data_IF_921187856142
#
_entry.id   IF_921187856142
#
_cell.length_a   1.000
_cell.length_b   1.000
_cell.length_c   1.000
_cell.angle_alpha   90.00
_cell.angle_beta   90.00
_cell.angle_gamma   90.00
#
_symmetry.space_group_name_H-M   'P 1'
#
loop_
_entity.id
_entity.type
_entity.pdbx_description
1 polymer ?
#
# COMPACT_ATOMS: atom_id res chain seq x y z
N UNK A 1 -12.36 -13.35 9.05
CA UNK A 1 -12.12 -13.26 8.06
C UNK A 1 -13.24 -13.47 7.19
N UNK A 2 -13.56 -12.63 6.40
CA UNK A 2 -14.49 -12.86 5.12
C UNK A 2 -14.20 -14.12 4.45
N UNK A 3 -15.29 -15.09 4.11
CA UNK A 3 -14.90 -16.29 2.91
C UNK A 3 -14.84 -15.74 1.80
N UNK A 4 -13.67 -16.39 1.26
CA UNK A 4 -13.12 -16.13 -0.24
C UNK A 4 -14.83 -16.84 -0.73
N UNK A 5 -15.37 -15.45 -1.23
CA UNK A 5 -16.68 -15.90 -2.11
C UNK A 5 -16.76 -15.11 -3.03
N UNK A 6 -18.18 -15.03 -3.80
CA UNK A 6 -18.71 -14.66 -4.44
C UNK A 6 -18.75 -12.77 -4.54
N UNK A 7 -18.49 -12.46 -3.03
CA UNK A 7 -19.41 -11.02 -2.98
C UNK A 7 -17.95 -10.24 -3.22
N UNK A 8 -18.01 -9.11 -3.64
CA UNK A 8 -17.31 -7.73 -3.86
C UNK A 8 -16.66 -7.08 -1.96
N UNK A 9 -15.58 -7.84 -1.74
CA UNK A 9 -15.19 -6.58 -0.32
C UNK A 9 -14.25 -5.27 -0.75
N UNK A 10 -14.32 -4.53 0.44
CA UNK A 10 -13.71 -3.35 0.16
C UNK A 10 -12.23 -3.01 0.24
N UNK A 11 -11.60 -2.36 0.13
CA UNK A 11 -10.27 -2.58 -0.45
C UNK A 11 -9.18 -2.06 0.82
N UNK A 12 -9.68 -1.99 2.12
CA UNK A 12 -9.39 -2.08 3.48
C UNK A 12 -9.15 -3.32 3.74
N UNK A 13 -10.34 -4.30 3.47
CA UNK A 13 -10.47 -5.75 3.78
C UNK A 13 -9.19 -6.18 3.49
N UNK A 14 -9.38 -6.42 1.98
CA UNK A 14 -8.52 -6.68 1.05
C UNK A 14 -6.50 -6.71 1.30
N UNK A 15 -6.44 -5.58 2.03
CA UNK A 15 -4.99 -5.41 2.88
C UNK A 15 -5.41 -5.96 4.10
N UNK A 16 -6.13 -5.85 4.74
CA UNK A 16 -6.02 -6.61 6.02
C UNK A 16 -5.75 -8.11 5.76
N UNK A 17 -6.62 -8.79 4.60
CA UNK A 17 -6.42 -10.14 4.26
C UNK A 17 -4.58 -10.80 3.61
N UNK A 18 -4.32 -9.58 2.88
CA UNK A 18 -3.23 -9.56 2.72
C UNK A 18 -2.07 -10.01 3.16
N UNK A 19 -2.12 -8.87 4.62
CA UNK A 19 -1.07 -9.01 5.77
C UNK A 19 -1.65 -10.16 6.44
N UNK A 20 -2.78 -10.66 6.87
CA UNK A 20 -3.15 -12.03 7.51
C UNK A 20 -2.48 -13.37 6.92
N UNK A 21 -2.82 -13.12 5.83
CA UNK A 21 -2.03 -14.09 4.57
C UNK A 21 -0.46 -14.37 4.39
N UNK A 22 -0.06 -13.20 4.87
CA UNK A 22 1.82 -12.94 4.98
C UNK A 22 1.83 -13.67 5.90
N UNK A 23 1.57 -12.91 7.60
CA UNK A 23 2.09 -13.45 8.74
C UNK A 23 1.74 -14.24 8.77
N UNK A 24 0.65 -15.46 8.59
CA UNK A 24 0.32 -16.89 8.42
C UNK A 24 1.30 -17.86 7.81
N UNK A 25 1.82 -17.14 6.86
CA UNK A 25 2.82 -18.19 6.25
C UNK A 25 3.91 -18.05 6.77
N UNK A 26 4.43 -16.55 6.89
CA UNK A 26 5.30 -16.53 7.18
C UNK A 26 5.79 -15.48 8.73
N UNK A 27 6.58 -16.53 9.86
CA UNK A 27 7.09 -16.06 11.19
C UNK A 27 7.91 -15.03 10.95
N UNK A 28 8.81 -14.19 10.07
CA UNK A 28 9.43 -13.45 9.97
C UNK A 28 8.85 -12.33 9.76
N UNK A 29 7.89 -12.07 9.74
CA UNK A 29 6.89 -11.21 9.23
C UNK A 29 6.49 -10.15 10.41
N UNK A 30 6.79 -9.10 11.30
CA UNK A 30 6.21 -8.40 11.73
C UNK A 30 5.28 -7.39 11.15
N UNK A 31 4.32 -6.49 12.14
CA UNK A 31 3.63 -5.19 12.15
C UNK A 31 3.79 -4.61 12.69
N UNK A 32 3.80 -3.14 12.46
CA UNK A 32 4.02 -2.11 13.53
C UNK A 32 3.62 -0.47 12.79
N UNK A 33 3.36 0.00 14.15
CA UNK A 33 2.72 1.44 13.73
C UNK A 33 2.63 1.79 14.99
N UNK A 34 1.55 3.30 14.66
CA UNK A 34 0.87 3.44 15.44
C UNK A 34 -0.64 3.22 15.87
N UNK A 35 -0.88 3.29 17.30
CA UNK A 35 -2.69 2.33 17.24
C UNK A 35 -2.92 0.95 16.60
N UNK A 36 -2.09 0.21 15.89
CA UNK A 36 -2.23 -1.08 15.11
C UNK A 36 -1.94 -2.08 16.50
N UNK A 37 -1.37 -2.08 17.40
CA UNK A 37 -1.43 -3.37 18.00
C UNK A 37 -2.50 -3.17 19.06
N UNK A 38 -2.54 -4.45 19.79
CA UNK A 38 -3.75 -4.63 20.35
C UNK A 38 -5.28 -4.74 20.22
N UNK A 39 -5.91 -4.03 20.60
CA UNK A 39 -7.69 -4.51 19.89
C UNK A 39 -7.65 -3.04 19.11
N UNK A 40 -6.89 -2.09 19.24
CA UNK A 40 -7.22 -0.88 18.38
C UNK A 40 -6.81 -0.86 16.70
N UNK A 41 -6.25 -1.84 16.27
CA UNK A 41 -6.28 -2.11 14.83
C UNK A 41 -6.01 -1.57 13.90
N UNK A 42 -5.29 -0.31 13.87
CA UNK A 42 -5.28 0.82 13.20
C UNK A 42 -6.68 1.83 13.05
N UNK A 43 -6.08 2.86 12.34
CA UNK A 43 -7.41 4.44 11.97
C UNK A 43 -8.36 3.65 10.92
N UNK A 44 -8.26 3.03 9.93
CA UNK A 44 -8.70 2.31 9.04
C UNK A 44 -9.29 1.15 9.28
N UNK A 45 -9.14 0.36 10.74
CA UNK A 45 -9.21 -1.11 10.57
C UNK A 45 -8.40 -1.48 9.93
N UNK A 46 -7.10 -1.61 9.59
CA UNK A 46 -6.41 -1.83 8.04
C UNK A 46 -5.23 -2.97 8.99
N UNK A 47 -5.31 -3.22 10.01
CA UNK A 47 -4.99 -3.91 11.08
C UNK A 47 -5.64 -4.79 12.56
N UNK A 48 -7.21 -4.60 11.99
CA UNK A 48 -8.31 -5.14 12.75
C UNK A 48 -7.98 -6.54 13.45
N UNK A 49 -7.96 -7.16 14.43
CA UNK A 49 -8.23 -8.58 14.68
C UNK A 49 -6.38 -8.79 14.49
N UNK A 50 -5.57 -8.63 14.04
CA UNK A 50 -4.22 -9.28 13.31
C UNK A 50 -3.48 -8.92 15.07
N UNK A 51 -3.30 -8.38 15.77
CA UNK A 51 -2.79 -8.69 17.10
C UNK A 51 -3.17 -9.32 18.13
N UNK A 52 -4.48 -10.19 18.13
CA UNK A 52 -5.18 -10.87 18.47
C UNK A 52 -4.91 -12.34 18.15
N UNK A 53 -4.24 -12.13 16.73
CA UNK A 53 -4.11 -13.46 15.75
C UNK A 53 -3.37 -13.94 16.28
N UNK A 54 -1.91 -12.89 15.88
CA UNK A 54 -0.34 -13.57 15.91
C UNK A 54 0.29 -12.96 17.25
N UNK A 55 -0.08 -12.54 18.29
CA UNK A 55 0.19 -11.82 19.08
C UNK A 55 0.80 -10.32 19.30
N UNK A 56 1.26 -10.02 20.39
CA UNK A 56 1.78 -8.34 20.49
C UNK A 56 3.55 -8.89 19.94
N UNK A 57 3.95 -9.50 20.38
CA UNK A 57 5.51 -9.54 19.96
C UNK A 57 5.64 -9.42 18.35
N UNK A 58 4.74 -9.38 17.30
CA UNK A 58 4.43 -9.93 16.04
C UNK A 58 3.30 -8.14 15.58
N UNK A 59 2.33 -8.09 16.18
CA UNK A 59 1.52 -7.05 15.76
C UNK A 59 1.78 -6.29 17.68
N UNK A 60 2.12 -5.06 16.85
CA UNK A 60 2.74 -4.29 18.25
C UNK A 60 2.51 -2.65 18.12
N UNK A 61 1.89 -1.68 18.89
CA UNK A 61 2.39 -0.36 18.44
C UNK A 61 3.39 0.46 18.88
N UNK A 62 3.90 1.11 18.49
CA UNK A 62 5.18 2.28 18.68
C UNK A 62 4.72 3.47 19.31
N UNK A 63 6.02 4.18 19.76
CA UNK A 63 5.27 5.64 19.87
C UNK A 63 5.27 6.28 18.94
N UNK A 64 4.69 7.21 19.21
CA UNK A 64 4.15 8.34 17.92
C UNK A 64 5.61 8.97 17.69
N UNK A 65 6.03 8.43 16.60
CA UNK A 65 7.90 8.60 16.48
C UNK A 65 7.79 7.84 15.16
N UNK A 66 7.72 8.55 13.45
CA UNK A 66 7.52 8.49 12.02
C UNK A 66 8.89 7.89 11.89
N UNK A 67 9.81 8.72 12.36
CA UNK A 67 11.68 8.21 12.42
C UNK A 67 12.06 6.74 13.06
N UNK A 68 11.59 6.49 14.02
CA UNK A 68 11.52 5.27 14.11
C UNK A 68 10.89 3.94 13.51
N UNK A 69 9.25 4.05 13.33
CA UNK A 69 8.76 3.40 12.71
C UNK A 69 9.54 3.42 10.98
N UNK A 70 9.93 4.20 10.41
CA UNK A 70 10.54 3.85 9.15
C UNK A 70 12.25 3.53 9.55
N UNK A 71 12.98 3.74 10.48
CA UNK A 71 14.13 3.53 10.77
C UNK A 71 14.78 2.31 11.21
N UNK A 72 13.85 2.20 11.67
CA UNK A 72 13.93 0.89 12.20
C UNK A 72 13.70 -0.68 11.48
N UNK A 73 12.59 -0.77 10.83
CA UNK A 73 12.72 -1.40 9.05
C UNK A 73 14.19 -2.08 8.65
N UNK A 74 15.42 -1.19 8.84
CA UNK A 74 16.58 -1.03 7.86
C UNK A 74 17.74 -2.43 9.26
N UNK A 75 17.26 -2.11 10.66
CA UNK A 75 17.76 -2.94 11.66
C UNK A 75 17.04 -4.58 11.59
N UNK A 76 15.68 -3.92 11.22
CA UNK A 76 14.75 -5.64 11.60
C UNK A 76 15.10 -6.31 10.63
N UNK A 77 14.93 -5.87 9.07
CA UNK A 77 15.43 -6.22 8.18
C UNK A 77 16.81 -7.12 8.05
N UNK A 78 17.52 -6.68 8.59
CA UNK A 78 19.52 -6.51 8.91
C UNK A 78 19.37 -7.90 9.64
N UNK A 79 18.23 -8.38 10.57
CA UNK A 79 18.10 -9.33 11.66
C UNK A 79 17.16 -10.98 10.87
N UNK A 80 16.96 -10.50 9.55
CA UNK A 80 16.05 -11.23 9.45
C UNK A 80 14.38 -11.33 9.18
N UNK A 81 14.01 -10.06 9.82
CA UNK A 81 12.38 -10.04 9.79
C UNK A 81 12.38 -9.34 8.27
N UNK A 82 10.59 -9.55 8.18
CA UNK A 82 10.31 -8.48 7.27
C UNK A 82 9.35 -7.18 8.10
N UNK A 83 9.36 -6.50 8.01
CA UNK A 83 8.56 -5.36 8.65
C UNK A 83 7.76 -4.99 7.46
N UNK A 84 6.01 -5.21 7.95
CA UNK A 84 4.89 -4.31 7.46
C UNK A 84 4.79 -3.28 8.29
N UNK A 85 4.65 -2.02 8.12
CA UNK A 85 4.99 -1.12 8.89
C UNK A 85 3.81 0.40 8.49
N UNK A 86 3.15 0.81 9.25
CA UNK A 86 2.03 1.66 8.75
C UNK A 86 2.89 3.41 9.41
N UNK A 87 2.52 4.10 8.58
CA UNK A 87 2.48 5.89 8.85
C UNK A 87 1.15 6.28 8.57
N UNK A 88 0.30 6.32 9.63
CA UNK A 88 -1.08 6.79 10.10
C UNK A 88 -1.71 7.72 8.56
N UNK A 89 -0.84 8.39 8.16
CA UNK A 89 -1.31 9.49 7.25
C UNK A 89 -0.13 10.06 6.54
N UNK A 90 -0.30 10.45 5.31
CA UNK A 90 1.12 11.30 4.54
C UNK A 90 1.60 12.15 5.04
N UNK A 91 0.90 12.85 6.05
CA UNK A 91 0.80 14.12 6.42
C UNK A 91 1.60 13.96 7.61
N UNK A 92 1.80 12.33 8.35
CA UNK A 92 3.15 12.38 9.12
C UNK A 92 4.51 11.49 8.96
N UNK A 93 4.52 11.45 7.52
CA UNK A 93 6.21 11.02 7.25
C UNK A 93 7.12 11.88 7.19
N UNK A 94 6.91 13.17 7.27
CA UNK A 94 7.92 14.07 7.39
C UNK A 94 9.17 13.70 8.28
N UNK A 95 9.04 13.07 9.11
CA UNK A 95 10.05 12.89 10.29
C UNK A 95 11.14 11.68 10.15
N UNK A 96 9.84 10.86 9.39
CA UNK A 96 10.30 9.64 8.62
C UNK A 96 11.16 9.72 7.68
N UNK A 97 10.83 10.97 6.69
CA UNK A 97 11.77 11.05 5.37
C UNK A 97 12.84 10.88 5.35
N UNK A 98 13.35 11.50 6.31
CA UNK A 98 14.70 11.07 6.84
C UNK A 98 15.63 10.05 6.68
N UNK A 99 15.24 9.22 7.27
CA UNK A 99 15.58 8.04 7.50
C UNK A 99 14.92 6.80 6.40
N UNK A 100 13.97 7.32 5.42
CA UNK A 100 13.44 6.86 4.11
C UNK A 100 14.98 7.22 3.38
N UNK A 101 15.23 8.43 3.25
CA UNK A 101 16.32 8.82 2.24
C UNK A 101 17.69 8.46 2.33
N UNK A 102 18.13 8.64 3.58
CA UNK A 102 19.48 7.81 4.24
C UNK A 102 19.51 6.41 4.08
N UNK A 103 18.82 5.66 4.40
CA UNK A 103 19.06 4.66 5.32
C UNK A 103 18.21 3.27 4.69
N UNK A 104 17.23 3.77 4.74
CA UNK A 104 16.50 2.50 4.13
C UNK A 104 16.67 2.41 2.22
N UNK A 105 16.37 3.67 1.58
CA UNK A 105 16.53 3.51 0.39
C UNK A 105 17.95 2.93 0.04
N UNK A 106 19.06 2.97 0.51
CA UNK A 106 19.87 3.34 0.06
C UNK A 106 21.19 1.88 0.70
N UNK A 107 20.64 1.00 1.94
CA UNK A 107 21.52 -0.12 2.52
C UNK A 107 21.65 -1.13 1.51
N UNK A 108 20.23 -1.33 0.42
CA UNK A 108 20.70 -2.52 -0.40
C UNK A 108 21.72 -2.59 -1.17
N UNK A 109 21.61 -1.38 -1.58
CA UNK A 109 22.71 -0.68 -2.95
C UNK A 109 24.07 -0.75 -2.51
N UNK A 110 24.48 0.51 -0.93
CA UNK A 110 25.73 0.24 -0.63
C UNK A 110 26.18 -0.99 0.10
N UNK A 111 25.48 -2.23 0.29
CA UNK A 111 26.03 -3.18 0.93
C UNK A 111 26.20 -3.81 -0.63
N UNK A 112 26.46 -3.62 -1.50
CA UNK A 112 26.40 -4.70 -2.85
C UNK A 112 25.40 -5.61 -3.11
N UNK A 113 24.08 -5.44 -2.88
CA UNK A 113 23.43 -6.51 -2.23
C UNK A 113 23.67 -7.46 -1.59
N UNK A 114 24.12 -7.32 -0.22
CA UNK A 114 24.32 -7.93 0.75
C UNK A 114 23.49 -8.10 2.28
N UNK A 115 22.53 -6.24 2.47
CA UNK A 115 21.73 -6.10 2.94
C UNK A 115 20.71 -5.83 2.63
N UNK A 116 19.42 -6.71 1.98
CA UNK A 116 18.17 -6.39 1.53
C UNK A 116 17.40 -5.45 2.65
N UNK A 117 16.36 -4.30 2.40
CA UNK A 117 15.87 -3.86 2.95
C UNK A 117 14.24 -4.10 2.88
N UNK A 118 14.03 -5.42 2.98
CA UNK A 118 12.73 -5.93 2.71
C UNK A 118 11.62 -5.51 3.75
N UNK A 119 10.95 -4.51 3.02
CA UNK A 119 9.62 -3.93 4.15
C UNK A 119 8.68 -3.66 3.61
N UNK A 120 7.73 -3.41 3.88
CA UNK A 120 6.39 -2.52 3.41
C UNK A 120 5.75 -1.50 4.17
N UNK A 121 6.17 -0.55 3.72
CA UNK A 121 5.69 0.74 4.04
C UNK A 121 4.19 1.11 4.04
N UNK A 122 3.40 1.25 4.50
CA UNK A 122 2.14 1.32 4.05
C UNK A 122 1.72 2.69 4.66
N UNK A 123 1.43 3.72 3.51
CA UNK A 123 0.99 4.86 3.76
C UNK A 123 -0.64 5.47 3.06
N UNK A 124 -1.39 5.68 4.36
CA UNK A 124 -2.80 6.33 3.81
C UNK A 124 -2.43 7.90 3.46
N UNK A 125 -3.38 7.99 1.96
CA UNK A 125 -3.25 9.13 1.40
C UNK A 125 -4.30 9.94 0.63
N UNK A 126 -4.24 10.89 0.67
CA UNK A 126 -5.42 11.56 -0.45
C UNK A 126 -6.14 12.18 1.19
N UNK A 127 -7.38 13.42 0.49
CA UNK A 127 -7.64 14.32 1.06
C UNK A 127 -9.64 13.31 0.98
N UNK A 128 -10.02 12.58 0.86
CA UNK A 128 -11.06 11.96 1.32
C UNK A 128 -11.59 11.55 2.87
N UNK A 129 -12.57 11.93 3.82
CA UNK A 129 -12.82 12.07 5.24
C UNK A 129 -12.79 13.56 5.76
N UNK A 130 -12.03 14.58 5.12
CA UNK A 130 -12.06 15.73 5.20
C UNK A 130 -11.50 15.84 6.68
N UNK A 131 -10.32 15.50 6.86
CA UNK A 131 -9.69 14.85 8.42
C UNK A 131 -8.52 17.01 8.75
N UNK A 132 -9.12 17.38 7.68
CA UNK A 132 -8.52 18.67 7.65
C UNK A 132 -6.78 18.96 7.07
N UNK A 133 -6.35 19.76 7.52
CA UNK A 133 -4.76 20.05 6.95
C UNK A 133 -4.13 18.74 7.11
N UNK A 134 -3.89 17.97 8.23
CA UNK A 134 -3.20 17.16 9.07
C UNK A 134 -3.28 15.61 8.31
N UNK A 135 -4.50 15.90 7.73
CA UNK A 135 -5.17 14.01 6.88
C UNK A 135 -5.26 14.41 5.61
N UNK A 136 -4.91 15.32 5.08
CA UNK A 136 -5.28 15.17 3.45
C UNK A 136 -4.17 15.25 2.34
N UNK A 137 -3.03 15.01 2.66
CA UNK A 137 -2.09 15.28 1.85
C UNK A 137 -1.50 13.80 1.27
N UNK A 138 -0.99 14.40 -0.23
CA UNK A 138 -0.73 13.49 -0.81
C UNK A 138 0.94 13.62 -1.32
N UNK A 139 2.01 12.14 -1.62
CA UNK A 139 3.27 12.63 -1.02
C UNK A 139 4.08 11.91 -2.28
N UNK A 140 3.53 11.44 -3.03
CA UNK A 140 4.21 10.96 -4.57
C UNK A 140 5.25 11.47 -5.33
N UNK A 141 4.67 12.89 -5.32
CA UNK A 141 6.09 13.47 -6.13
C UNK A 141 7.36 13.58 -5.20
N UNK A 142 7.26 13.78 -3.99
CA UNK A 142 7.95 13.89 -3.16
C UNK A 142 9.05 12.33 -3.23
N UNK A 143 8.71 11.23 -2.92
CA UNK A 143 8.92 9.80 -2.78
C UNK A 143 9.58 9.00 -4.37
N UNK A 144 8.94 10.31 -5.12
CA UNK A 144 9.47 9.84 -6.77
C UNK A 144 10.85 9.96 -6.96
N UNK A 145 11.42 11.44 -6.25
CA UNK A 145 12.72 11.56 -6.08
C UNK A 145 13.62 10.79 -5.16
N UNK A 146 13.17 9.74 -4.83
CA UNK A 146 14.23 8.69 -3.45
C UNK A 146 14.67 7.77 -4.32
N UNK A 147 15.72 7.51 -4.81
CA UNK A 147 16.03 6.31 -5.35
C UNK A 147 16.56 4.82 -4.16
N UNK A 148 16.31 3.81 -5.24
CA UNK A 148 16.29 2.93 -4.22
C UNK A 148 14.79 2.52 -3.60
N UNK A 149 14.07 2.81 -3.19
CA UNK A 149 12.49 2.08 -2.88
C UNK A 149 11.11 2.04 -4.28
N UNK A 150 10.57 1.20 -4.46
CA UNK A 150 9.35 0.94 -5.41
C UNK A 150 8.33 2.13 -4.63
N UNK A 151 7.09 2.00 -5.34
CA UNK A 151 6.07 3.16 -5.12
C UNK A 151 4.72 2.39 -5.78
N UNK A 152 4.17 1.39 -5.13
CA UNK A 152 2.80 0.96 -5.20
C UNK A 152 1.87 2.04 -4.91
N UNK A 153 0.71 1.67 -5.32
CA UNK A 153 -0.13 2.82 -5.40
C UNK A 153 -1.32 1.76 -6.19
N UNK A 154 -2.25 1.03 -5.49
CA UNK A 154 -3.28 0.31 -6.42
C UNK A 154 -4.85 1.11 -6.42
N UNK A 155 -5.23 0.57 -7.20
CA UNK A 155 -6.85 1.17 -7.91
C UNK A 155 -7.40 0.54 -6.86
N UNK A 156 -7.48 -0.73 -7.05
CA UNK A 156 -8.21 -1.83 -6.51
C UNK A 156 -8.32 -2.58 -5.20
N UNK A 157 -9.47 -3.11 -4.75
CA UNK A 157 -8.71 -4.14 -3.82
C UNK A 157 -7.84 -5.48 -3.88
N UNK A 158 -8.15 -6.16 -5.04
CA UNK A 158 -7.41 -7.27 -5.76
C UNK A 158 -6.01 -6.68 -6.13
N UNK A 159 -5.75 -5.32 -6.59
CA UNK A 159 -4.41 -4.56 -6.85
C UNK A 159 -3.75 -4.83 -5.80
N UNK A 160 -4.45 -4.31 -4.75
CA UNK A 160 -3.89 -3.84 -3.05
C UNK A 160 -3.49 -5.36 -3.25
N UNK A 161 -4.22 -6.32 -2.67
CA UNK A 161 -3.76 -7.80 -1.77
C UNK A 161 -2.36 -8.39 -2.88
N UNK A 162 -2.89 -7.80 -4.56
CA UNK A 162 -1.10 -8.71 -5.25
C UNK A 162 -0.22 -7.97 -5.39
N UNK A 163 -0.12 -7.01 -5.12
CA UNK A 163 0.92 -5.78 -4.54
C UNK A 163 1.30 -5.68 -3.66
N UNK A 164 0.84 -5.87 -2.43
CA UNK A 164 1.27 -6.31 -0.97
C UNK A 164 1.83 -7.75 -0.75
N UNK A 165 1.67 -8.77 -1.37
CA UNK A 165 2.44 -10.00 -1.55
C UNK A 165 3.97 -10.26 -2.45
N UNK A 166 3.28 -9.31 -3.78
CA UNK A 166 4.40 -8.76 -4.54
C UNK A 166 5.98 -8.06 -3.71
N UNK A 167 5.31 -6.74 -2.33
CA UNK A 167 6.01 -6.26 -1.88
C UNK A 167 6.87 -6.75 -1.21
N UNK A 168 5.91 -7.82 -0.13
CA UNK A 168 6.67 -8.61 0.55
C UNK A 168 7.83 -9.67 0.10
N UNK A 169 7.67 -10.03 -0.89
CA UNK A 169 8.73 -11.27 -1.77
C UNK A 169 10.24 -10.25 -2.54
N UNK A 170 9.82 -8.53 -2.38
CA UNK A 170 11.18 -7.52 -2.83
C UNK A 170 11.94 -7.53 -1.67
N UNK A 171 12.95 -7.70 -2.44
CA UNK A 171 14.48 -7.55 -1.48
C UNK A 171 14.29 -5.77 -1.19
N UNK A 172 13.74 -4.66 -2.19
CA UNK A 172 13.46 -3.45 -1.67
C UNK A 172 12.63 -2.96 -0.99
N UNK A 173 12.94 -2.17 -0.54
CA UNK A 173 11.60 -1.07 0.67
C UNK A 173 10.62 -0.82 -0.46
N UNK A 174 9.28 -0.75 0.04
CA UNK A 174 7.98 -0.93 -1.17
C UNK A 174 7.23 0.48 -0.36
N UNK A 175 7.49 1.00 -0.73
CA UNK A 175 6.17 2.05 -0.06
C UNK A 175 4.37 2.08 -0.87
N UNK A 176 3.70 1.58 -0.15
CA UNK A 176 2.58 1.47 -0.42
C UNK A 176 1.49 2.22 0.01
N UNK A 177 0.85 3.21 -1.20
CA UNK A 177 0.00 4.29 -1.02
C UNK A 177 -1.31 3.97 -1.20
N UNK A 178 -2.44 3.94 -0.58
CA UNK A 178 -3.82 3.56 -0.17
C UNK A 178 -4.40 4.96 -0.16
N UNK A 179 -4.99 4.81 -1.13
CA UNK A 179 -5.85 6.34 -0.86
C UNK A 179 -7.38 6.07 -0.37
N UNK A 180 -7.06 6.40 0.92
CA UNK A 180 -8.26 7.11 1.74
C UNK A 180 -10.12 6.71 0.94
N UNK A 181 -10.34 7.20 0.31
CA UNK A 181 -11.31 7.43 -0.74
C UNK A 181 -11.60 6.07 -1.32
N UNK A 182 -10.92 5.27 -1.74
CA UNK A 182 -11.01 4.14 -2.52
C UNK A 182 -11.32 3.00 -0.89
N UNK A 183 -10.87 2.98 -0.20
CA UNK A 183 -10.85 2.05 1.23
C UNK A 183 -12.27 1.63 1.01
N UNK A 184 -13.76 2.30 0.93
CA UNK A 184 -15.00 1.74 1.33
C UNK A 184 -15.50 2.18 0.19
N UNK A 185 -15.26 2.78 -0.57
CA UNK A 185 -15.63 3.17 -2.32
C UNK A 185 -17.22 3.60 -1.88
N UNK A 186 -17.19 4.88 -0.91
CA UNK A 186 -18.06 5.43 -0.61
C UNK A 186 -18.07 6.80 -1.83
N UNK A 187 -16.91 7.14 -2.48
CA UNK A 187 -17.51 8.25 -3.13
C UNK A 187 -17.62 7.23 -4.64
N UNK A 188 -18.28 8.48 -5.42
CA UNK A 188 -19.13 8.40 -6.67
C UNK A 188 -18.53 7.94 -7.43
N UNK A 189 -18.50 6.82 -8.39
CA UNK A 189 -17.59 6.14 -9.61
C UNK A 189 -16.19 5.22 -8.94
N UNK A 190 -16.31 5.33 -7.85
CA UNK A 190 -15.22 4.63 -7.32
C UNK A 190 -15.67 2.87 -6.90
N UNK A 191 -16.55 2.24 -7.69
CA UNK A 191 -17.64 1.27 -6.56
C UNK A 191 -16.48 0.01 -6.81
N UNK A 192 -15.89 0.12 -8.79
CA UNK A 192 -14.93 -0.79 -8.99
C UNK A 192 -13.81 -1.28 -8.31
N UNK A 193 -13.10 -0.17 -7.03
CA UNK A 193 -12.30 -0.77 -5.84
C UNK A 193 -12.86 -1.86 -4.95
N UNK A 194 -14.11 -1.73 -5.39
CA UNK A 194 -14.53 -3.34 -4.52
C UNK A 194 -14.55 -4.43 -5.63
N UNK A 195 -13.77 -5.18 -5.14
CA UNK A 195 -13.49 -6.55 -6.07
C UNK A 195 -13.65 -7.68 -5.17
N UNK A 196 -13.98 -8.59 -5.81
CA UNK A 196 -14.14 -10.34 -5.23
C UNK A 196 -12.56 -10.50 -4.58
N UNK A 197 -12.46 -10.75 -3.57
CA UNK A 197 -11.04 -10.67 -2.81
C UNK A 197 -10.50 -12.24 -3.81
N UNK A 198 -9.08 -12.01 -4.13
CA UNK A 198 -8.74 -12.86 -4.66
C UNK A 198 -8.18 -14.18 -4.09
N UNK A 199 -7.78 -15.39 -4.64
CA UNK A 199 -6.59 -16.45 -3.91
C UNK A 199 -5.48 -16.03 -2.96
N UNK A 200 -5.17 -17.02 -1.70
CA UNK A 200 -3.70 -16.43 -1.30
C UNK A 200 -2.70 -16.50 -1.88
N UNK A 201 -2.76 -17.00 -3.05
CA UNK A 201 -1.24 -17.18 -4.28
C UNK A 201 -1.53 -16.03 -4.92
N UNK A 202 -2.72 -15.24 -5.34
CA UNK A 202 -2.54 -14.20 -6.28
C UNK A 202 -1.51 -13.00 -5.78
N UNK A 203 -0.41 -12.80 -6.79
CA UNK A 203 0.53 -11.95 -6.51
C UNK A 203 1.04 -10.75 -7.76
N UNK A 204 0.90 -9.81 -7.78
CA UNK A 204 0.65 -8.93 -9.33
C UNK A 204 2.49 -8.22 -9.03
N UNK A 205 3.16 -8.65 -9.86
CA UNK A 205 4.79 -8.20 -10.43
C UNK A 205 4.68 -6.97 -10.51
N UNK A 206 5.71 -6.16 -10.20
CA UNK A 206 5.46 -4.78 -10.04
C UNK A 206 6.22 -4.57 -11.97
N UNK A 207 6.09 -3.38 -12.33
CA UNK A 207 6.43 -3.19 -13.45
C UNK A 207 5.92 -3.33 -15.11
N UNK A 208 4.60 -4.10 -14.33
CA UNK A 208 3.58 -4.38 -15.41
C UNK A 208 2.07 -3.38 -15.33
N UNK A 209 1.56 -2.67 -16.03
CA UNK A 209 0.57 -2.12 -16.30
C UNK A 209 -0.83 -2.72 -16.42
N UNK A 210 -2.19 -2.26 -16.64
CA UNK A 210 -2.97 -3.02 -16.81
C UNK A 210 -3.81 -2.07 -17.43
N UNK A 211 -4.06 -2.46 -18.78
CA UNK A 211 -5.32 -1.76 -19.26
C UNK A 211 -6.62 -1.60 -18.73
N UNK A 212 -7.10 -0.07 -18.15
CA UNK A 212 -8.26 -0.10 -17.20
C UNK A 212 -9.15 -0.14 -18.35
N UNK A 213 -9.32 1.16 -19.35
CA UNK A 213 -10.48 1.43 -20.33
C UNK A 213 -9.34 1.35 -21.85
N UNK A 214 -10.33 0.50 -22.19
CA UNK A 214 -9.35 0.40 -24.08
C UNK A 214 -10.61 1.74 -24.64
N UNK A 215 -9.91 2.24 -25.74
CA UNK A 215 -10.43 3.42 -26.83
C UNK A 215 -10.93 1.95 -27.78
N UNK A 216 -12.14 2.64 -28.38
CA UNK A 216 -12.50 2.00 -29.94
C UNK A 216 -11.73 1.65 -30.85
N UNK A 217 -11.93 0.66 -31.58
CA UNK A 217 -10.46 0.73 -33.04
C UNK A 217 -10.88 1.58 -33.27
N UNK A 218 -12.24 1.98 -34.03
CA UNK A 218 -12.04 2.74 -35.65
C UNK A 218 -11.52 4.65 -35.09
N UNK A 219 -11.71 4.88 -33.26
CA UNK A 219 -11.14 6.18 -32.97
C UNK A 219 -9.41 5.79 -33.01
N UNK A 220 -8.70 4.35 -32.65
CA UNK A 220 -7.26 4.28 -32.64
C UNK A 220 -6.71 4.57 -34.33
N UNK A 221 -7.66 4.02 -35.43
CA UNK A 221 -7.39 3.96 -36.97
C UNK A 221 -7.71 5.15 -37.14
N UNK A 222 -8.39 5.83 -36.90
CA UNK A 222 -8.82 7.36 -37.01
C UNK A 222 -7.43 8.23 -36.15
N UNK A 223 -6.98 8.17 -35.51
CA UNK A 223 -6.15 9.00 -34.73
C UNK A 223 -6.70 9.58 -33.77
N UNK A 224 -8.46 9.94 -33.51
CA UNK A 224 -8.89 10.22 -32.45
C UNK A 224 -8.90 9.50 -30.87
N UNK A 225 -7.92 8.74 -30.41
CA UNK A 225 -8.14 8.70 -29.13
C UNK A 225 -6.47 9.43 -28.86
N UNK A 226 -6.40 9.04 -27.22
CA UNK A 226 -5.06 8.78 -26.52
C UNK A 226 -5.04 7.94 -25.53
N UNK A 227 -3.20 8.22 -24.67
CA UNK A 227 -3.23 6.96 -23.79
C UNK A 227 -3.52 7.86 -22.63
N UNK A 228 -3.81 7.73 -21.64
CA UNK A 228 -3.63 8.06 -20.03
C UNK A 228 -2.98 7.48 -19.34
N UNK A 229 -2.08 7.53 -18.74
CA UNK A 229 -1.15 6.65 -17.88
C UNK A 229 -1.33 7.34 -16.12
N UNK A 230 -1.88 6.36 -15.42
CA UNK A 230 -2.44 7.19 -13.96
C UNK A 230 -2.31 5.68 -13.11
N UNK A 231 -2.62 6.26 -11.85
CA UNK A 231 -2.74 5.67 -10.72
C UNK A 231 -3.57 5.48 -9.36
N UNK A 232 -3.74 4.60 -9.11
CA UNK A 232 -4.84 4.67 -7.54
C UNK A 232 -6.28 6.14 -8.06
N UNK A 233 -6.78 6.63 -7.46
CA UNK A 233 -7.81 7.33 -7.53
C UNK A 233 -7.98 8.16 -8.78
N UNK A 234 -6.60 8.22 -9.33
CA UNK A 234 -6.46 8.64 -10.79
C UNK A 234 -7.45 8.06 -11.95
N UNK A 235 -7.22 6.46 -11.40
CA UNK A 235 -8.28 5.82 -12.46
C UNK A 235 -9.37 6.13 -12.68
N UNK A 236 -9.85 6.27 -11.39
CA UNK A 236 -11.37 6.62 -11.69
C UNK A 236 -12.06 7.88 -12.22
N UNK A 237 -10.99 8.80 -11.84
CA UNK A 237 -11.09 10.70 -12.80
C UNK A 237 -10.80 10.26 -14.16
N UNK A 238 -9.89 9.54 -14.61
CA UNK A 238 -10.05 9.45 -16.32
C UNK A 238 -10.95 8.67 -16.54
N UNK A 239 -11.55 7.48 -16.14
CA UNK A 239 -12.85 6.84 -16.17
C UNK A 239 -13.99 8.01 -16.42
N UNK A 240 -14.25 8.65 -15.63
CA UNK A 240 -15.50 9.38 -15.48
C UNK A 240 -14.91 10.17 -16.70
N UNK A 241 -13.72 10.88 -16.96
CA UNK A 241 -13.83 11.99 -17.85
C UNK A 241 -13.64 10.77 -19.22
N UNK A 242 -13.46 10.16 -19.00
CA UNK A 242 -14.00 9.33 -20.79
C UNK A 242 -15.44 8.86 -20.87
N UNK A 243 -15.82 9.43 -20.01
CA UNK A 243 -17.61 8.97 -20.17
C UNK A 243 -18.38 10.37 -20.28
N UNK A 244 -17.57 11.13 -20.16
CA UNK A 244 -18.01 12.76 -20.73
C UNK A 244 -17.95 13.21 -22.15
N UNK A 245 -16.69 12.39 -22.48
CA UNK A 245 -16.50 12.38 -24.02
C UNK A 245 -16.92 11.28 -25.34
#
# INVERSE_FOLDING_TARGET
>A
RAPKGKEKTVMVDSALFAVQEIMAKHPEALFYGQDVGHRLGGVFREAATLAQKFGNDRVYNTPIQEAFIIGSTVGMSATGCKPIVEVQFADYIWPGLNQLFTEVSRSYYLSNGKWPVSTIIRVPIGAYGSGGPYHSSSVESILTNIRGIKIAYPSTGADLKGLMKAAFYDPNPVLMLEHKGLYWSKIKGTEEAKTIEPDEDYIIPFGKARIALEANASNIETGNSMVVITYGMGVYWANTAAKSH
#
